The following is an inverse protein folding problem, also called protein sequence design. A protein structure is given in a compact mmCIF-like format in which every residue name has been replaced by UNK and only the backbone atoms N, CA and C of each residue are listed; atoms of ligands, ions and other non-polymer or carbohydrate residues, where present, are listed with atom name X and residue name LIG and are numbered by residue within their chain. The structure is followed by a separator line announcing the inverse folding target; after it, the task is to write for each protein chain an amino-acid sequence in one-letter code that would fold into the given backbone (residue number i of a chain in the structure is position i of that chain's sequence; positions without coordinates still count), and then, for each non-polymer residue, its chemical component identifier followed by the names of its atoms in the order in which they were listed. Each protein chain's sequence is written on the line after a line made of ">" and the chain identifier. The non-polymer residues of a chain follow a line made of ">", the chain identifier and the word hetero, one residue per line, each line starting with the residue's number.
data_IF_951857791738
#
_entry.id   IF_951857791738
#
_cell.length_a   1.000
_cell.length_b   1.000
_cell.length_c   1.000
_cell.angle_alpha   90.00
_cell.angle_beta   90.00
_cell.angle_gamma   90.00
#
_symmetry.space_group_name_H-M   'P 1'
#
loop_
_entity.id
_entity.type
_entity.pdbx_description
1 polymer ?
#
# COMPACT_ATOMS: atom_id res chain seq x y z
N UNK A 1 8.04 -10.87 5.71
CA UNK A 1 6.96 -10.52 6.84
C UNK A 1 6.20 -9.62 6.66
N UNK A 2 4.65 -9.59 6.67
CA UNK A 2 4.02 -8.60 6.70
C UNK A 2 4.23 -8.10 8.27
N UNK A 3 4.53 -6.34 8.82
CA UNK A 3 3.78 -5.62 9.63
C UNK A 3 2.67 -4.74 10.02
N UNK A 4 2.28 -3.97 11.25
CA UNK A 4 1.05 -3.57 11.09
C UNK A 4 1.14 -1.94 9.80
N UNK A 5 1.93 -1.71 9.53
CA UNK A 5 1.84 -0.66 8.35
C UNK A 5 1.72 -1.13 7.44
N UNK A 6 2.33 -2.04 7.06
CA UNK A 6 1.39 -2.98 5.44
C UNK A 6 0.27 -3.58 5.63
N UNK A 7 -0.33 -3.98 6.97
CA UNK A 7 -1.83 -3.98 7.16
C UNK A 7 -2.69 -2.64 6.95
N UNK A 8 -2.18 -2.03 7.64
CA UNK A 8 -2.50 -0.62 7.25
C UNK A 8 -3.14 -0.03 5.94
N UNK A 9 -1.82 -0.23 5.42
CA UNK A 9 -1.28 -0.15 4.17
C UNK A 9 -2.64 -0.64 2.93
N UNK A 10 -2.64 -2.32 3.29
CA UNK A 10 -3.87 -2.54 2.24
C UNK A 10 -5.04 -2.25 2.55
N UNK A 11 -5.44 -2.12 4.23
CA UNK A 11 -6.57 -1.36 4.13
C UNK A 11 -7.36 -0.43 3.60
N UNK A 12 -6.50 0.80 3.51
CA UNK A 12 -6.19 2.04 2.71
C UNK A 12 -6.05 1.80 1.65
N UNK A 13 -5.55 0.64 0.55
CA UNK A 13 -5.90 0.12 -0.73
C UNK A 13 -7.06 -0.33 -0.77
N UNK A 14 -7.52 -1.24 0.35
CA UNK A 14 -8.96 -1.78 -0.18
C UNK A 14 -9.86 -0.81 0.00
N UNK A 15 -10.22 0.19 0.63
CA UNK A 15 -10.96 1.70 1.04
C UNK A 15 -10.78 2.43 -0.19
N UNK A 16 -9.40 2.55 -0.47
CA UNK A 16 -9.90 3.66 -1.78
C UNK A 16 -8.34 3.16 -3.16
N UNK A 17 -9.12 2.25 -3.93
CA UNK A 17 -8.27 1.19 -4.84
C UNK A 17 -7.37 1.91 -5.67
N UNK A 18 -7.62 2.83 -5.60
CA UNK A 18 -6.74 4.24 -6.52
C UNK A 18 -6.13 5.34 -6.02
N UNK A 19 -6.26 5.15 -5.02
CA UNK A 19 -5.18 5.60 -4.04
C UNK A 19 -3.70 5.85 -4.79
N UNK A 20 -3.15 6.85 -4.55
CA UNK A 20 -1.31 6.80 -4.87
C UNK A 20 -0.78 7.57 -3.20
N UNK A 21 0.63 6.77 -3.66
CA UNK A 21 1.75 6.65 -2.47
C UNK A 21 1.28 8.22 -1.74
N UNK A 22 1.12 9.34 -2.57
CA UNK A 22 0.70 10.79 -1.79
C UNK A 22 -0.42 10.59 -0.97
N UNK A 23 -1.47 10.05 -1.40
CA UNK A 23 -2.51 10.14 -0.47
C UNK A 23 -2.42 9.01 0.83
N UNK A 24 -2.21 7.55 0.74
CA UNK A 24 -1.88 6.93 1.41
C UNK A 24 -1.08 7.24 2.47
N UNK A 25 0.26 8.03 1.73
CA UNK A 25 1.07 8.65 3.25
C UNK A 25 0.80 9.73 4.08
N UNK A 26 -0.56 10.00 3.10
CA UNK A 26 -1.12 11.43 4.52
C UNK A 26 -2.14 10.77 5.40
N UNK A 27 -2.68 9.80 4.48
CA UNK A 27 -4.06 9.07 5.50
C UNK A 27 -3.66 8.27 6.70
N UNK A 28 -2.02 7.59 6.43
CA UNK A 28 -1.21 6.58 7.42
C UNK A 28 0.01 7.62 8.26
N UNK A 29 -0.06 9.06 8.26
CA UNK A 29 0.56 9.87 8.68
C UNK A 29 2.42 9.08 8.69
N UNK A 30 2.79 8.88 7.42
CA UNK A 30 3.86 8.12 7.66
C UNK A 30 4.67 9.07 6.24
N UNK A 31 6.00 9.15 5.72
CA UNK A 31 6.75 9.74 4.33
C UNK A 31 6.28 8.73 3.58
N UNK A 32 5.95 9.55 2.59
CA UNK A 32 6.08 8.90 1.02
C UNK A 32 6.79 7.67 0.24
N UNK A 33 8.11 7.94 1.04
CA UNK A 33 9.26 6.89 0.73
C UNK A 33 9.03 5.49 1.34
N UNK A 34 8.52 5.86 2.54
CA UNK A 34 8.15 4.49 3.12
C UNK A 34 6.88 3.72 2.88
N UNK A 35 6.12 4.46 2.51
CA UNK A 35 4.61 3.80 1.78
C UNK A 35 5.44 3.19 0.63
N UNK A 36 6.11 3.64 -0.61
CA UNK A 36 6.58 3.22 -1.41
C UNK A 36 7.38 2.07 -1.74
N UNK A 37 8.37 2.09 -0.41
CA UNK A 37 9.11 0.95 -0.32
C UNK A 37 8.46 -0.44 0.48
N UNK A 38 7.61 -0.32 1.09
CA UNK A 38 6.65 -1.13 1.32
C UNK A 38 5.79 -1.74 0.17
N UNK A 39 5.12 -1.01 -0.05
CA UNK A 39 4.30 -1.29 -1.57
C UNK A 39 5.22 -2.40 -2.97
N UNK A 40 6.27 -1.47 -3.07
CA UNK A 40 7.58 -2.57 -3.70
C UNK A 40 7.78 -3.70 -3.14
N UNK A 41 8.12 -3.39 -1.73
CA UNK A 41 8.30 -5.24 -1.03
C UNK A 41 7.31 -5.90 -0.80
N UNK A 42 6.14 -6.07 -1.02
CA UNK A 42 4.51 -6.25 -1.27
C UNK A 42 4.51 -6.76 -2.22
N UNK A 43 4.14 -5.89 -3.66
CA UNK A 43 4.66 -6.77 -4.46
C UNK A 43 5.31 -7.39 -5.07
N UNK A 44 6.78 -7.33 -4.50
CA UNK A 44 8.00 -9.02 -5.04
C UNK A 44 7.58 -9.75 -4.08
N UNK A 45 7.14 -9.63 -3.12
CA UNK A 45 6.80 -10.56 -1.88
C UNK A 45 5.29 -11.20 -2.66
N UNK A 46 4.75 -10.63 -3.31
CA UNK A 46 3.69 -11.16 -4.00
C UNK A 46 2.06 -11.28 -3.68
N UNK A 47 2.09 -10.29 -2.32
CA UNK A 47 1.39 -9.85 -1.69
C UNK A 47 0.42 -9.02 -1.98
N UNK A 48 0.84 -7.92 -2.77
CA UNK A 48 -0.14 -6.90 -4.05
C UNK A 48 0.46 -7.44 -5.20
N UNK A 49 -0.92 -7.96 -6.13
CA UNK A 49 -0.40 -8.31 -7.34
C UNK A 49 -0.66 -6.97 -8.27
N UNK A 50 -1.55 -6.24 -7.87
CA UNK A 50 -2.02 -5.07 -8.93
C UNK A 50 -2.98 -4.03 -7.68
N UNK A 51 -3.37 -2.87 -7.84
CA UNK A 51 -3.98 -1.62 -7.63
C UNK A 51 -5.01 -1.42 -8.09
N UNK A 52 -5.93 -2.21 -8.99
CA UNK A 52 -7.13 -1.99 -9.49
C UNK A 52 -7.72 -3.65 -9.74
N UNK A 53 -8.78 -4.04 -10.46
CA UNK A 53 -9.80 -4.72 -10.99
C UNK A 53 -8.98 -5.50 -11.54
N UNK A 54 -8.91 -6.88 -11.40
CA UNK A 54 -8.41 -7.82 -12.68
C UNK A 54 -9.94 -8.35 -12.82
N UNK A 55 -10.07 -7.86 -13.97
CA UNK A 55 -11.23 -8.46 -14.56
C UNK A 55 -10.73 -9.82 -15.92
#
# INVERSE_FOLDING_TARGET
>A
MLDALDVDLLRALHDSPRAGVLELSRTLGVARGTVAARLDRMERDGVVTGYGPDV
#
